data_IF_910003580322
#
_entry.id   IF_910003580322
#
_cell.length_a   1.000
_cell.length_b   1.000
_cell.length_c   1.000
_cell.angle_alpha   90.00
_cell.angle_beta   90.00
_cell.angle_gamma   90.00
#
_symmetry.space_group_name_H-M   'P 1'
#
loop_
_entity.id
_entity.type
_entity.pdbx_description
1 polymer ?
#
# COMPACT_ATOMS: atom_id res chain seq x y z
N UNK A 1 9.30 11.37 -16.51
CA UNK A 1 10.94 11.37 -16.27
C UNK A 1 11.25 11.44 -14.62
N UNK A 2 10.61 12.86 -14.26
CA UNK A 2 11.04 13.41 -12.69
C UNK A 2 10.14 12.34 -11.76
N UNK A 3 9.10 11.68 -12.03
CA UNK A 3 8.41 10.78 -10.75
C UNK A 3 8.94 9.78 -10.46
N UNK A 4 9.89 9.29 -11.28
CA UNK A 4 10.78 7.86 -10.49
C UNK A 4 11.53 8.34 -9.50
N UNK A 5 12.07 9.49 -9.83
CA UNK A 5 13.33 10.63 -8.44
C UNK A 5 12.34 10.29 -7.04
N UNK A 6 11.21 10.72 -7.06
CA UNK A 6 10.16 11.28 -6.44
C UNK A 6 9.61 10.24 -5.48
N UNK A 7 9.88 8.88 -6.27
CA UNK A 7 8.85 7.55 -5.90
C UNK A 7 10.17 7.64 -4.47
N UNK A 8 11.68 7.32 -4.80
CA UNK A 8 12.74 6.84 -3.88
C UNK A 8 12.69 8.12 -2.67
N UNK A 9 12.24 9.04 -2.60
CA UNK A 9 11.74 9.99 -1.41
C UNK A 9 10.56 9.97 -0.89
N UNK A 10 9.92 9.49 -1.39
CA UNK A 10 8.37 9.41 -0.83
C UNK A 10 8.61 8.91 0.32
N UNK A 11 7.50 9.43 1.35
CA UNK A 11 7.43 9.33 2.62
C UNK A 11 5.65 9.27 3.40
N UNK A 12 5.44 8.56 4.48
CA UNK A 12 4.69 8.61 4.69
C UNK A 12 3.87 10.13 4.93
N UNK A 13 4.24 11.11 5.29
CA UNK A 13 3.85 12.36 5.14
C UNK A 13 3.98 12.83 3.97
N UNK A 14 4.93 12.41 2.90
CA UNK A 14 4.56 13.33 1.77
C UNK A 14 3.08 12.74 0.76
N UNK A 15 2.83 11.53 1.37
CA UNK A 15 1.78 10.52 0.70
C UNK A 15 0.37 11.36 0.68
N UNK A 16 0.61 11.24 2.40
CA UNK A 16 -0.18 12.00 3.26
C UNK A 16 -0.60 13.30 2.80
N UNK A 17 0.08 14.23 2.64
CA UNK A 17 0.37 15.36 1.98
C UNK A 17 -0.57 15.46 0.69
N UNK A 18 -0.15 14.70 -0.30
CA UNK A 18 -0.87 14.90 -1.11
C UNK A 18 -1.86 14.57 -1.39
N UNK A 19 -2.34 13.27 -0.88
CA UNK A 19 -4.20 12.91 -0.77
C UNK A 19 -4.69 13.83 0.14
N UNK A 20 -4.60 14.97 0.81
CA UNK A 20 -4.82 16.03 1.61
C UNK A 20 -4.90 17.49 0.91
N UNK A 21 -4.03 17.40 -0.06
CA UNK A 21 -4.00 18.70 -0.80
C UNK A 21 -5.06 18.98 -1.70
N UNK A 22 -4.71 17.74 -2.34
CA UNK A 22 -5.22 17.75 -4.22
C UNK A 22 -6.97 17.04 -3.99
N UNK A 23 -7.07 17.52 -5.27
CA UNK A 23 -8.60 17.25 -5.58
C UNK A 23 -8.36 15.52 -6.05
N UNK A 24 -9.53 14.58 -5.15
CA UNK A 24 -9.16 13.18 -6.00
C UNK A 24 -10.02 12.58 -6.44
N UNK A 25 -9.95 12.27 -7.91
CA UNK A 25 -10.68 11.89 -8.74
C UNK A 25 -10.35 10.79 -9.50
N UNK A 26 -10.13 9.61 -9.07
CA UNK A 26 -9.68 8.88 -9.71
C UNK A 26 -9.73 7.27 -9.64
N UNK A 27 -9.81 6.72 -11.14
CA UNK A 27 -9.86 5.31 -11.28
C UNK A 27 -9.46 4.46 -10.33
N UNK A 28 -7.89 4.77 -10.63
CA UNK A 28 -7.14 3.31 -10.00
C UNK A 28 -5.95 4.32 -9.24
N UNK A 29 -5.80 3.69 -8.26
CA UNK A 29 -4.06 4.15 -7.31
C UNK A 29 -4.10 3.39 -7.22
N UNK A 30 -2.24 3.64 -7.79
CA UNK A 30 -1.63 2.64 -7.88
C UNK A 30 -0.04 2.72 -7.15
N UNK A 31 0.44 1.90 -6.38
CA UNK A 31 1.58 2.14 -5.17
C UNK A 31 2.15 0.75 -5.59
N UNK A 32 2.90 0.20 -6.34
CA UNK A 32 4.30 -0.54 -6.41
C UNK A 32 5.45 0.00 -5.95
N UNK A 33 5.55 -0.74 -4.84
CA UNK A 33 7.31 -0.91 -4.42
C UNK A 33 7.27 0.81 -3.67
N UNK A 34 5.71 1.31 -2.85
CA UNK A 34 5.47 2.36 -2.97
C UNK A 34 5.45 2.39 -0.56
N UNK A 35 4.71 1.39 -0.38
CA UNK A 35 4.20 1.14 0.63
C UNK A 35 4.94 0.43 1.53
N UNK A 36 6.32 -0.19 0.85
CA UNK A 36 7.53 -1.11 1.64
C UNK A 36 8.17 0.30 2.46
N UNK A 37 8.09 1.23 1.57
CA UNK A 37 8.65 2.48 2.48
C UNK A 37 7.93 3.44 3.92
N UNK A 38 6.57 2.63 3.89
CA UNK A 38 5.30 3.34 4.71
C UNK A 38 5.39 1.82 5.42
N UNK A 39 5.10 2.65 6.74
CA UNK A 39 4.33 1.44 8.02
C UNK A 39 3.08 1.32 8.06
N UNK A 40 2.57 2.40 8.72
CA UNK A 40 1.23 2.78 8.70
C UNK A 40 0.39 2.94 7.40
N UNK A 41 -0.77 2.31 7.29
CA UNK A 41 -1.05 2.78 5.85
C UNK A 41 -2.60 3.43 6.39
N UNK A 42 -2.92 3.10 7.62
CA UNK A 42 -4.29 3.91 8.20
C UNK A 42 -5.09 5.14 7.57
N UNK A 43 -3.87 6.09 7.68
CA UNK A 43 -4.26 7.38 7.21
C UNK A 43 -4.53 7.25 5.28
N UNK A 44 -3.23 6.60 4.85
CA UNK A 44 -3.80 6.44 3.36
C UNK A 44 -5.18 6.35 2.79
N UNK A 45 -5.13 4.95 3.50
CA UNK A 45 -6.81 4.49 3.28
C UNK A 45 -7.69 4.91 3.64
N UNK A 46 -7.54 6.05 4.85
CA UNK A 46 -8.96 6.55 5.20
C UNK A 46 -8.99 7.80 4.26
N UNK A 47 -7.73 8.39 3.73
CA UNK A 47 -7.96 9.59 2.48
C UNK A 47 -8.59 9.43 1.15
N UNK A 48 -8.42 8.29 0.78
CA UNK A 48 -8.35 7.86 -0.59
C UNK A 48 -9.78 7.46 -0.07
N UNK A 49 -10.59 6.92 0.40
CA UNK A 49 -11.99 6.90 0.42
C UNK A 49 -12.60 7.55 0.94
N UNK A 50 -12.65 8.81 1.98
CA UNK A 50 -12.67 9.78 2.04
C UNK A 50 -12.81 10.28 1.05
N UNK A 51 -11.95 11.07 0.34
CA UNK A 51 -11.75 11.53 -0.75
C UNK A 51 -12.03 11.50 -2.06
N UNK A 52 -11.50 10.38 -2.38
CA UNK A 52 -12.24 10.26 -4.06
C UNK A 52 -13.36 10.44 -4.11
N UNK A 53 -14.06 10.96 -5.02
CA UNK A 53 -15.06 11.32 -5.60
C UNK A 53 -16.35 10.40 -5.94
N UNK A 54 -15.30 9.09 -6.39
CA UNK A 54 -15.72 7.97 -6.69
C UNK A 54 -15.54 6.65 -6.39
N UNK A 55 -15.97 5.86 -7.40
CA UNK A 55 -15.83 4.43 -6.39
C UNK A 55 -14.50 4.58 -7.13
N UNK A 56 -13.41 3.50 -6.32
CA UNK A 56 -11.90 3.42 -7.57
C UNK A 56 -11.10 2.43 -6.94
N UNK A 57 -10.31 1.90 -7.24
CA UNK A 57 -9.20 0.55 -7.02
C UNK A 57 -8.12 1.33 -6.63
N UNK A 58 -7.74 0.28 -5.61
CA UNK A 58 -6.70 0.64 -5.18
C UNK A 58 -5.60 -0.80 -5.20
N UNK A 59 -4.36 -0.20 -5.90
CA UNK A 59 -2.98 -1.56 -6.37
C UNK A 59 -2.10 -1.22 -5.87
N UNK A 60 -1.51 -2.39 -4.92
CA UNK A 60 -0.63 -1.98 -4.46
C UNK A 60 0.72 -3.56 -4.09
N UNK A 61 1.18 -3.34 -3.79
CA UNK A 61 2.78 -4.02 -3.52
C UNK A 61 3.05 -4.25 -2.20
N UNK A 62 3.58 -4.85 -1.45
CA UNK A 62 3.97 -4.94 0.14
C UNK A 62 4.87 -5.95 0.05
N UNK A 63 6.06 -5.85 0.54
CA UNK A 63 6.74 -6.95 1.17
C UNK A 63 5.92 -7.82 2.24
N UNK A 64 5.82 -9.06 2.44
CA UNK A 64 4.43 -9.77 2.96
C UNK A 64 5.01 -10.37 4.04
N UNK A 65 4.67 -10.38 5.04
CA UNK A 65 4.50 -11.55 6.28
C UNK A 65 3.43 -11.88 6.86
N UNK A 66 4.36 -13.33 7.56
CA UNK A 66 2.50 -13.78 8.30
C UNK A 66 2.85 -13.47 9.54
N UNK A 67 3.50 -12.44 10.27
CA UNK A 67 3.48 -12.09 11.39
C UNK A 67 2.46 -10.71 11.27
N UNK A 68 1.68 -10.68 12.31
CA UNK A 68 0.43 -9.84 12.29
C UNK A 68 1.04 -8.52 12.28
N UNK A 69 0.26 -7.64 11.49
CA UNK A 69 0.98 -5.89 11.65
C UNK A 69 1.84 -5.73 9.88
N UNK A 70 2.36 -4.72 10.91
CA UNK A 70 2.93 -4.26 9.84
C UNK A 70 5.01 -4.15 10.96
N UNK A 71 6.36 -4.35 10.12
CA UNK A 71 7.72 -4.76 10.99
C UNK A 71 8.34 -3.54 10.15
N UNK A 72 9.41 -2.89 10.71
CA UNK A 72 10.57 -2.44 10.11
C UNK A 72 11.52 -3.54 10.00
N UNK A 73 11.90 -3.37 8.82
CA UNK A 73 13.21 -4.53 8.49
C UNK A 73 14.44 -4.08 8.68
N UNK A 74 15.85 -4.88 8.80
CA UNK A 74 17.03 -4.12 8.71
C UNK A 74 17.21 -3.14 7.61
N UNK A 75 16.41 -3.38 6.24
CA UNK A 75 16.95 -2.86 5.33
C UNK A 75 16.37 -1.60 5.23
N UNK A 76 15.39 -1.05 6.15
CA UNK A 76 14.49 -0.09 6.48
C UNK A 76 13.20 -0.14 6.08
N UNK A 77 13.16 -1.45 4.96
CA UNK A 77 11.61 -1.28 4.66
C UNK A 77 10.73 -1.59 5.56
N UNK A 78 9.15 -1.69 5.05
CA UNK A 78 8.53 -2.28 6.11
C UNK A 78 7.53 -3.60 5.61
N UNK A 79 7.26 -4.48 5.92
CA UNK A 79 6.54 -5.66 5.91
C UNK A 79 5.12 -5.53 6.34
N UNK A 80 4.24 -6.00 5.50
CA UNK A 80 2.73 -6.00 5.93
C UNK A 80 2.28 -7.67 5.96
N UNK A 81 1.16 -7.46 6.86
CA UNK A 81 0.80 -9.04 6.71
C UNK A 81 -0.78 -8.52 5.91
N UNK A 82 -1.74 -9.89 5.51
CA UNK A 82 -2.48 -9.68 4.88
C UNK A 82 -3.79 -9.69 6.01
N UNK A 83 -3.07 -10.36 7.01
CA UNK A 83 -4.32 -9.48 8.06
C UNK A 83 -4.51 -8.29 8.18
N UNK A 84 -3.42 -7.57 8.23
CA UNK A 84 -3.19 -6.23 8.63
C UNK A 84 -4.17 -5.43 7.62
N UNK A 85 -4.18 -5.81 6.20
CA UNK A 85 -4.55 -5.18 5.04
C UNK A 85 -6.11 -5.97 5.13
N UNK A 86 -6.65 -6.90 5.75
CA UNK A 86 -7.87 -6.99 5.56
C UNK A 86 -8.49 -6.02 7.06
N UNK A 87 -7.86 -5.92 7.86
CA UNK A 87 -8.12 -4.81 8.95
C UNK A 87 -8.35 -3.80 8.35
N UNK A 88 -7.75 -3.35 7.70
CA UNK A 88 -7.95 -1.62 7.09
C UNK A 88 -9.30 -2.27 6.14
N UNK A 89 -9.27 -2.96 5.11
CA UNK A 89 -10.24 -2.90 4.40
C UNK A 89 -11.76 -3.09 5.03
N UNK A 90 -11.51 -3.86 5.95
CA UNK A 90 -12.82 -3.70 7.02
C UNK A 90 -13.12 -2.13 7.75
N UNK A 91 -12.18 -1.69 7.82
CA UNK A 91 -12.50 -0.78 8.51
C UNK A 91 -13.16 0.58 7.83
N UNK A 92 -12.47 0.44 6.49
CA UNK A 92 -12.61 1.54 5.37
C UNK A 92 -13.53 1.29 4.51
N UNK A 93 -14.21 0.07 4.32
CA UNK A 93 -15.57 -0.62 3.28
C UNK A 93 -14.26 -0.91 2.19
N UNK A 94 -13.82 -1.07 2.00
CA UNK A 94 -12.67 -2.04 0.99
C UNK A 94 -12.84 -3.23 0.48
N UNK A 95 -13.45 -3.73 -0.58
CA UNK A 95 -12.96 -5.37 -0.61
C UNK A 95 -11.88 -5.73 -1.65
N UNK A 96 -11.07 -6.73 -0.77
CA UNK A 96 -9.82 -7.75 -1.89
C UNK A 96 -10.82 -7.79 -3.01
N UNK A 97 -10.13 -7.87 -4.05
CA UNK A 97 -10.49 -8.34 -5.22
C UNK A 97 -9.55 -9.23 -5.75
N UNK A 98 -8.25 -8.97 -5.64
CA UNK A 98 -7.15 -9.89 -5.92
C UNK A 98 -6.04 -9.56 -4.79
N UNK A 99 -5.57 -10.97 -4.38
CA UNK A 99 -4.18 -10.72 -3.99
C UNK A 99 -3.64 -12.21 -3.98
N UNK A 100 -1.97 -12.12 -4.31
CA UNK A 100 -1.51 -12.86 -4.85
C UNK A 100 -0.20 -12.90 -3.68
N UNK A 101 0.79 -13.62 -4.02
CA UNK A 101 2.55 -13.64 -3.29
C UNK A 101 2.93 -14.31 -3.98
N UNK A 102 4.33 -13.29 -4.57
CA UNK A 102 5.37 -13.69 -5.51
C UNK A 102 6.33 -13.21 -4.90
N UNK A 103 7.36 -14.35 -5.70
CA UNK A 103 8.92 -14.23 -5.14
C UNK A 103 9.41 -13.21 -5.84
N UNK A 104 10.22 -11.54 -4.99
CA UNK A 104 10.37 -10.51 -5.73
C UNK A 104 11.91 -10.64 -5.62
N UNK A 105 12.64 -11.27 -4.93
CA UNK A 105 14.36 -11.41 -5.32
C UNK A 105 14.74 -12.00 -3.94
N UNK A 106 16.06 -12.95 -4.15
CA UNK A 106 16.91 -13.76 -3.10
C UNK A 106 17.51 -12.87 -2.74
N UNK A 107 17.24 -12.79 -1.43
CA UNK A 107 18.29 -12.59 -0.48
C UNK A 107 19.14 -13.42 0.39
N UNK A 108 20.40 -13.40 -0.01
CA UNK A 108 21.03 -14.39 1.25
C UNK A 108 20.73 -15.66 0.77
N UNK A 109 20.14 -16.26 1.39
CA UNK A 109 20.46 -18.00 1.16
C UNK A 109 18.49 -18.04 1.13
N UNK A 110 17.53 -16.75 0.87
CA UNK A 110 15.88 -16.64 1.19
C UNK A 110 15.65 -15.90 0.23
N UNK A 111 14.16 -16.02 -0.57
CA UNK A 111 13.60 -15.64 -1.39
C UNK A 111 13.10 -14.11 -0.50
N UNK A 112 12.76 -12.91 -0.88
CA UNK A 112 12.02 -11.93 -0.40
C UNK A 112 10.10 -12.93 -0.67
N UNK A 113 9.39 -12.35 -0.36
CA UNK A 113 8.25 -12.51 -0.55
C UNK A 113 7.20 -11.06 -0.50
N UNK A 114 6.61 -10.81 -1.96
CA UNK A 114 5.01 -9.80 -1.80
C UNK A 114 4.14 -10.11 -2.01
N UNK A 115 3.13 -9.05 -1.91
CA UNK A 115 2.24 -9.47 -1.48
C UNK A 115 1.79 -8.50 -2.82
N UNK A 116 0.42 -8.71 -3.65
CA UNK A 116 0.13 -7.77 -4.34
C UNK A 116 -1.23 -7.86 -4.54
N UNK A 117 -2.07 -6.57 -4.11
CA UNK A 117 -3.22 -6.20 -3.71
C UNK A 117 -3.97 -5.71 -4.40
N UNK A 118 -5.20 -6.01 -5.01
CA UNK A 118 -6.06 -4.82 -5.87
C UNK A 118 -7.31 -5.25 -5.12
N UNK A 119 -7.56 -4.07 -4.50
CA UNK A 119 -8.69 -3.23 -3.70
C UNK A 119 -9.76 -2.86 -4.52
N UNK A 120 -10.95 -2.98 -4.06
CA UNK A 120 -12.17 -2.26 -4.86
C UNK A 120 -13.02 -1.57 -3.22
N UNK A 121 -12.89 -0.24 -3.65
CA UNK A 121 -13.67 0.67 -2.97
C UNK A 121 -14.96 0.44 -3.13
N UNK A 122 -16.16 0.20 -1.65
CA UNK A 122 -17.30 0.12 -2.49
C UNK A 122 -18.59 1.08 -2.33
N UNK A 123 -18.15 2.12 -2.27
CA UNK A 123 -19.08 3.25 -2.04
C UNK A 123 -19.34 3.89 -3.29
#
# INVERSE_FOLDING_TARGET
AKQKNVYDKLSHLDIVEYLSSKPLDFDYYIALDVFIYVGELTEIFRLIKSRNTKPGHLVFSTEHTELDGYHILKSGRYSHSKSYIENLCEEFDYNISHFTTVNLRKEKERFLTGGIYVLDSTN
#
